data_IF_145506583237
#
_entry.id   IF_145506583237
#
_cell.length_a   1.000
_cell.length_b   1.000
_cell.length_c   1.000
_cell.angle_alpha   90.00
_cell.angle_beta   90.00
_cell.angle_gamma   90.00
#
_symmetry.space_group_name_H-M   'P 1'
#
loop_
_entity.id
_entity.type
_entity.pdbx_description
1 polymer ?
#
# COMPACT_ATOMS: atom_id res chain seq x y z
N UNK A 1 19.89 19.32 25.47
CA UNK A 1 19.04 20.58 25.37
C UNK A 1 18.27 20.31 24.09
N UNK A 2 16.91 20.02 24.32
CA UNK A 2 15.87 20.68 24.12
C UNK A 2 15.18 21.24 22.58
N UNK A 3 14.29 20.58 21.88
CA UNK A 3 13.03 21.26 22.23
C UNK A 3 12.11 20.01 22.01
N UNK A 4 11.07 20.27 22.90
CA UNK A 4 9.54 19.42 22.69
C UNK A 4 8.68 20.20 21.85
N UNK A 5 8.23 19.82 21.06
CA UNK A 5 6.98 20.44 20.13
C UNK A 5 5.93 19.80 20.47
N UNK A 6 4.81 19.57 21.68
CA UNK A 6 3.64 19.36 21.51
C UNK A 6 2.75 21.11 21.10
N UNK A 7 1.74 20.92 20.10
CA UNK A 7 1.01 22.04 20.12
C UNK A 7 -0.06 21.07 20.10
N UNK A 8 -1.08 21.05 21.15
CA UNK A 8 -2.56 20.20 21.56
C UNK A 8 -3.14 22.08 21.53
N UNK A 9 -4.31 22.34 20.05
CA UNK A 9 -5.19 23.38 20.03
C UNK A 9 -6.18 22.75 19.65
N UNK A 10 -7.73 22.66 20.32
CA UNK A 10 -8.81 21.97 20.15
C UNK A 10 -9.66 23.36 19.66
N UNK A 11 -10.30 23.30 18.47
CA UNK A 11 -11.41 24.49 18.10
C UNK A 11 -12.39 23.61 17.45
N UNK A 12 -13.30 24.14 18.15
CA UNK A 12 -14.68 23.38 17.96
C UNK A 12 -15.67 24.04 17.22
N UNK A 13 -16.56 23.08 16.98
CA UNK A 13 -18.06 23.45 16.15
C UNK A 13 -18.20 23.88 14.68
N UNK A 14 -19.18 22.96 14.34
CA UNK A 14 -19.88 22.90 13.02
C UNK A 14 -19.76 22.65 11.44
N UNK A 15 -19.73 22.11 10.63
CA UNK A 15 -20.33 21.94 9.36
C UNK A 15 -19.10 20.88 8.58
N UNK A 16 -19.63 20.38 7.66
CA UNK A 16 -18.62 19.17 6.45
C UNK A 16 -17.91 18.17 7.52
N UNK A 17 -18.48 17.10 7.69
CA UNK A 17 -17.44 16.18 7.38
C UNK A 17 -16.32 16.11 6.11
N UNK A 18 -15.47 16.43 6.18
CA UNK A 18 -14.57 16.70 4.95
C UNK A 18 -13.81 15.64 5.66
N UNK A 19 -14.39 14.42 4.54
CA UNK A 19 -13.31 13.26 4.48
C UNK A 19 -11.88 13.26 4.76
N UNK A 20 -11.32 13.35 5.99
CA UNK A 20 -9.73 13.46 6.36
C UNK A 20 -9.15 11.58 5.70
N UNK A 21 -8.72 11.56 4.34
CA UNK A 21 -8.28 10.55 4.11
C UNK A 21 -6.93 10.81 4.43
N UNK A 22 -6.81 9.94 5.63
CA UNK A 22 -5.95 9.81 6.32
C UNK A 22 -4.89 8.96 5.69
N UNK A 23 -3.94 9.97 5.24
CA UNK A 23 -2.45 9.18 3.99
C UNK A 23 -2.19 8.26 5.24
N UNK A 24 -1.92 6.93 5.32
CA UNK A 24 -1.02 6.28 5.96
C UNK A 24 0.21 6.25 5.35
N UNK A 25 1.10 6.96 5.95
CA UNK A 25 2.28 7.38 5.04
C UNK A 25 3.08 5.96 5.46
N UNK A 26 3.85 4.96 4.58
CA UNK A 26 4.76 4.46 5.20
C UNK A 26 6.38 4.79 5.45
N UNK A 27 6.65 4.53 6.77
CA UNK A 27 8.15 5.07 6.79
C UNK A 27 8.99 4.21 6.65
N UNK A 28 10.08 4.53 6.38
CA UNK A 28 11.93 3.30 6.09
C UNK A 28 12.33 3.24 7.84
N UNK A 29 13.37 3.05 7.58
CA UNK A 29 14.29 2.35 8.89
C UNK A 29 14.69 3.75 9.69
N UNK A 30 14.75 4.28 8.55
CA UNK A 30 15.01 6.03 9.50
C UNK A 30 14.22 7.06 9.41
N UNK A 31 12.59 6.73 9.49
CA UNK A 31 11.67 7.41 9.55
C UNK A 31 11.15 8.36 8.06
N UNK A 32 12.14 8.07 6.95
CA UNK A 32 11.66 8.69 6.29
C UNK A 32 10.46 8.37 5.14
N UNK A 33 9.78 9.54 4.61
CA UNK A 33 8.33 8.93 3.92
C UNK A 33 9.14 8.02 2.60
N UNK A 34 8.84 7.12 2.29
CA UNK A 34 8.76 6.30 1.47
C UNK A 34 7.47 6.00 0.49
N UNK A 35 7.33 6.33 -0.69
CA UNK A 35 6.31 5.61 -1.40
C UNK A 35 5.64 4.13 -0.76
N UNK A 36 4.15 3.67 -0.92
CA UNK A 36 3.91 2.48 -0.93
C UNK A 36 4.58 1.26 -1.85
N UNK A 37 4.77 2.40 -3.04
CA UNK A 37 5.54 1.68 -4.25
C UNK A 37 7.17 1.25 -4.01
N UNK A 38 7.76 2.17 -3.30
CA UNK A 38 8.47 1.92 -2.92
C UNK A 38 9.19 1.11 -2.00
N UNK A 39 8.08 0.96 -0.94
CA UNK A 39 8.27 -0.14 -0.09
C UNK A 39 8.38 -1.44 -0.59
N UNK A 40 7.17 -1.66 -1.42
CA UNK A 40 6.90 -2.52 -2.01
C UNK A 40 8.02 -3.27 -3.12
N UNK A 41 8.86 -2.59 -4.17
CA UNK A 41 10.08 -2.18 -4.62
C UNK A 41 11.51 -2.90 -4.00
N UNK A 42 10.91 -2.74 -2.93
CA UNK A 42 12.62 -3.03 -1.77
C UNK A 42 12.16 -4.34 -1.24
N UNK A 43 11.15 -4.64 -1.29
CA UNK A 43 10.73 -6.09 -0.91
C UNK A 43 10.44 -7.07 -1.65
N UNK A 44 10.24 -7.22 -2.77
CA UNK A 44 10.06 -8.06 -4.15
C UNK A 44 11.18 -8.26 -3.80
N UNK A 45 11.15 -9.98 -4.68
CA UNK A 45 11.72 -11.15 -5.01
C UNK A 45 12.78 -10.99 -6.18
N UNK A 46 11.94 -10.28 -7.28
CA UNK A 46 11.96 -10.46 -8.75
C UNK A 46 13.12 -9.40 -9.16
N UNK A 47 14.03 -9.95 -10.12
CA UNK A 47 15.05 -9.09 -10.88
C UNK A 47 14.20 -8.08 -11.36
N UNK A 48 14.94 -6.96 -10.84
CA UNK A 48 14.16 -5.79 -11.75
C UNK A 48 12.80 -5.31 -11.79
N UNK A 49 11.97 -5.28 -10.20
CA UNK A 49 10.26 -5.27 -10.84
C UNK A 49 9.94 -4.02 -10.84
N UNK A 50 9.27 -3.92 -11.43
CA UNK A 50 7.94 -2.78 -12.07
C UNK A 50 6.29 -3.25 -11.72
N UNK A 51 6.20 -2.21 -11.13
CA UNK A 51 4.44 -2.31 -11.27
C UNK A 51 3.70 -2.08 -12.46
N UNK A 52 3.08 -3.70 -12.33
CA UNK A 52 2.02 -3.91 -13.40
C UNK A 52 0.83 -3.36 -13.12
N UNK A 53 -0.52 -2.93 -13.61
CA UNK A 53 -1.61 -2.66 -14.01
C UNK A 53 -2.12 -1.25 -13.10
N UNK A 54 -3.09 -1.45 -11.93
CA UNK A 54 -3.22 -0.29 -11.00
C UNK A 54 -2.57 -0.87 -9.90
N UNK A 55 -2.86 0.49 -8.79
CA UNK A 55 -2.69 0.48 -7.40
C UNK A 55 -3.89 0.28 -6.57
N UNK A 56 -4.22 -0.40 -5.94
CA UNK A 56 -5.92 -0.63 -5.19
C UNK A 56 -5.50 0.13 -4.25
N UNK A 57 -6.06 1.09 -3.83
CA UNK A 57 -5.90 1.70 -2.65
C UNK A 57 -7.20 1.98 -1.68
N UNK A 58 -7.05 1.11 -0.65
CA UNK A 58 -8.48 1.65 0.24
C UNK A 58 -7.98 2.16 1.83
N UNK A 59 -8.58 2.31 2.94
CA UNK A 59 -8.63 2.66 3.91
C UNK A 59 -7.65 1.69 4.96
N UNK A 60 -7.75 0.34 4.87
CA UNK A 60 -6.50 -0.30 5.53
C UNK A 60 -5.66 -0.99 4.50
N UNK A 61 -5.44 -1.15 3.54
CA UNK A 61 -4.71 -2.28 2.18
C UNK A 61 -4.31 -1.37 1.23
N UNK A 62 -3.33 -1.46 0.88
CA UNK A 62 -2.95 -0.55 -0.37
C UNK A 62 -2.22 -2.28 -1.55
N UNK A 63 -2.97 -2.52 -2.60
CA UNK A 63 -2.49 -3.79 -3.07
C UNK A 63 -1.67 -3.07 -4.52
N UNK A 64 -0.45 -3.90 -4.52
CA UNK A 64 0.44 -3.15 -5.97
C UNK A 64 0.62 -5.12 -6.58
N UNK A 65 0.37 -4.80 -7.66
CA UNK A 65 0.91 -5.97 -8.50
C UNK A 65 2.26 -5.78 -9.29
N UNK A 66 3.24 -6.53 -8.90
CA UNK A 66 4.86 -6.61 -9.62
C UNK A 66 4.64 -6.93 -10.50
N UNK A 67 5.80 -7.44 -11.64
CA UNK A 67 5.87 -7.77 -12.70
C UNK A 67 7.64 -8.03 -12.48
N UNK A 68 8.49 -8.85 -13.26
CA UNK A 68 9.47 -8.73 -14.27
C UNK A 68 9.65 -7.93 -15.34
N UNK A 69 10.45 -6.68 -15.33
CA UNK A 69 10.05 -6.36 -16.45
C UNK A 69 10.47 -7.00 -18.04
N UNK A 70 9.41 -6.73 -18.76
CA UNK A 70 9.41 -7.02 -20.12
C UNK A 70 8.55 -8.76 -19.97
N UNK A 71 8.33 -9.30 -18.48
CA UNK A 71 7.26 -10.29 -18.71
C UNK A 71 5.87 -10.15 -18.59
N UNK A 72 5.40 -11.57 -18.22
CA UNK A 72 3.69 -11.74 -18.20
C UNK A 72 3.45 -11.31 -16.64
N UNK A 73 2.78 -10.80 -16.11
CA UNK A 73 1.69 -11.28 -14.88
C UNK A 73 1.96 -12.26 -14.07
N UNK A 74 1.81 -13.27 -14.86
CA UNK A 74 1.92 -14.26 -14.15
C UNK A 74 2.99 -14.99 -13.38
N UNK A 75 4.60 -14.92 -13.71
CA UNK A 75 5.08 -15.01 -13.22
C UNK A 75 5.90 -13.36 -11.63
N UNK A 76 5.06 -12.99 -11.80
CA UNK A 76 4.55 -11.55 -10.96
C UNK A 76 4.47 -11.69 -9.30
N UNK A 77 4.40 -10.34 -8.39
CA UNK A 77 4.23 -10.80 -7.02
C UNK A 77 3.15 -9.69 -6.95
N UNK A 78 2.29 -10.44 -6.07
CA UNK A 78 1.60 -9.09 -5.37
C UNK A 78 1.83 -8.45 -3.84
N UNK A 79 1.90 -7.27 -3.97
CA UNK A 79 2.57 -6.64 -2.77
C UNK A 79 0.97 -5.86 -2.10
N UNK A 80 1.03 -6.46 -0.40
CA UNK A 80 0.04 -6.04 -0.19
C UNK A 80 0.45 -5.43 1.25
N UNK A 81 0.25 -4.06 1.45
CA UNK A 81 0.41 -3.01 2.48
C UNK A 81 -0.61 -2.87 3.46
N UNK A 82 -0.13 -3.53 4.94
CA UNK A 82 -1.44 -3.26 5.37
C UNK A 82 -0.83 -1.95 6.73
N UNK A 83 -1.71 -0.82 6.08
CA UNK A 83 -1.78 0.13 6.82
C UNK A 83 -2.19 0.20 8.92
N UNK A 84 -3.30 -0.66 8.77
CA UNK A 84 -2.92 -0.62 10.41
C UNK A 84 -1.76 -1.33 10.95
N UNK A 85 -1.15 -2.01 10.37
CA UNK A 85 0.11 -2.73 11.28
C UNK A 85 1.19 -1.91 10.43
N UNK A 86 1.40 -1.19 9.63
CA UNK A 86 2.78 -0.74 8.84
C UNK A 86 3.50 -2.12 8.37
N UNK A 87 2.79 -3.22 7.63
CA UNK A 87 3.64 -4.01 7.45
C UNK A 87 3.12 -4.28 5.92
N UNK A 88 4.45 -4.88 4.90
CA UNK A 88 4.85 -5.22 4.02
C UNK A 88 4.48 -6.72 3.80
N UNK A 89 3.40 -7.21 2.87
CA UNK A 89 3.82 -8.72 2.43
C UNK A 89 3.69 -8.87 0.97
N UNK A 90 4.42 -10.04 0.46
CA UNK A 90 5.02 -10.42 -0.72
C UNK A 90 4.18 -11.51 -1.12
N UNK A 91 3.62 -11.78 -2.09
CA UNK A 91 2.98 -12.86 -2.42
C UNK A 91 3.26 -13.28 -3.66
N UNK A 92 3.82 -14.74 -4.54
CA UNK A 92 3.90 -14.75 -5.87
C UNK A 92 2.35 -14.69 -6.41
N UNK A 93 2.50 -14.32 -7.64
CA UNK A 93 1.02 -14.42 -8.21
C UNK A 93 0.87 -15.95 -8.49
N UNK A 94 1.51 -16.72 -8.66
CA UNK A 94 1.06 -18.03 -9.12
C UNK A 94 0.48 -19.06 -7.17
N UNK A 95 0.99 -18.31 -6.33
CA UNK A 95 0.49 -19.21 -5.31
C UNK A 95 -0.82 -18.65 -4.93
N UNK A 96 -1.32 -17.80 -5.50
CA UNK A 96 -2.69 -16.92 -5.09
C UNK A 96 -3.94 -17.90 -5.79
N UNK A 97 -4.72 -17.75 -5.11
CA UNK A 97 -5.64 -18.69 -5.65
C UNK A 97 -6.95 -17.73 -6.07
N UNK A 98 -7.29 -18.15 -7.44
CA UNK A 98 -8.35 -17.02 -7.99
C UNK A 98 -9.73 -18.10 -8.19
N UNK A 99 -10.33 -17.80 -6.76
CA UNK A 99 -12.14 -18.39 -7.34
C UNK A 99 -13.18 -17.96 -8.06
N UNK A 100 -13.76 -18.61 -8.48
CA UNK A 100 -14.72 -18.20 -9.89
C UNK A 100 -15.64 -17.10 -8.84
N UNK A 101 -15.54 -16.08 -9.06
CA UNK A 101 -17.40 -15.38 -8.77
C UNK A 101 -18.17 -15.11 -9.82
N UNK A 102 -19.17 -16.14 -9.23
CA UNK A 102 -20.19 -15.98 -9.84
C UNK A 102 -21.06 -14.81 -10.32
N UNK A 103 -20.57 -13.90 -10.90
CA UNK A 103 -20.95 -12.57 -11.31
C UNK A 103 -22.39 -12.73 -11.44
N UNK A 104 -23.42 -13.04 -10.69
CA UNK A 104 -24.58 -12.64 -11.30
C UNK A 104 -25.47 -11.33 -11.84
N UNK A 105 -25.12 -11.41 -13.05
CA UNK A 105 -25.18 -10.06 -14.09
C UNK A 105 -27.26 -10.06 -13.49
N UNK A 106 -27.22 -8.92 -13.67
CA UNK A 106 -28.68 -8.52 -13.43
C UNK A 106 -28.91 -7.08 -14.17
#
# INVERSE_FOLDING_TARGET
>A
MTRIGFILTPIALSGCYSFVHTFSFSTDINGKPISALQACLAQSHLQSPVPAGKTIETPHYTLITLQKNGEDIKAGEMCIIDKAKNTVEITAIDDLQFLPVALSGR
#
